data_IF_287732033150
#
_entry.id   IF_287732033150
#
_cell.length_a   1.000
_cell.length_b   1.000
_cell.length_c   1.000
_cell.angle_alpha   90.00
_cell.angle_beta   90.00
_cell.angle_gamma   90.00
#
_symmetry.space_group_name_H-M   'P 1'
#
loop_
_entity.id
_entity.type
_entity.pdbx_description
1 polymer ?
#
# COMPACT_ATOMS: atom_id res chain seq x y z
N UNK A 1 1.26 10.32 -13.56
CA UNK A 1 0.58 11.03 -12.64
C UNK A 1 0.97 11.39 -11.17
N UNK A 2 0.32 12.50 -10.77
CA UNK A 2 1.08 12.78 -9.50
C UNK A 2 0.56 12.16 -7.81
N UNK A 3 -0.89 11.96 -8.31
CA UNK A 3 -1.69 10.86 -7.77
C UNK A 3 -1.19 9.24 -7.91
N UNK A 4 -1.46 8.72 -8.81
CA UNK A 4 -0.80 7.36 -8.98
C UNK A 4 0.66 6.97 -8.33
N UNK A 5 1.80 7.88 -8.42
CA UNK A 5 2.91 7.97 -8.05
C UNK A 5 2.95 7.86 -6.66
N UNK A 6 2.00 8.95 -5.88
CA UNK A 6 1.37 8.90 -4.35
C UNK A 6 0.89 7.97 -3.85
N UNK A 7 0.47 7.02 -4.65
CA UNK A 7 -0.73 5.97 -4.20
C UNK A 7 1.16 4.55 -4.11
N UNK A 8 1.83 4.64 -5.21
CA UNK A 8 2.24 3.55 -5.08
C UNK A 8 3.63 3.77 -4.25
N UNK A 9 4.05 5.04 -4.15
CA UNK A 9 4.58 5.75 -2.57
C UNK A 9 4.16 5.25 -1.34
N UNK A 10 3.17 5.49 -1.06
CA UNK A 10 2.35 5.30 -0.10
C UNK A 10 2.30 3.67 0.44
N UNK A 11 1.75 2.62 -0.43
CA UNK A 11 1.78 1.25 -0.74
C UNK A 11 2.95 0.70 -0.26
N UNK A 12 4.34 1.25 -1.04
CA UNK A 12 5.78 1.00 -1.02
C UNK A 12 6.26 1.07 0.43
N UNK A 13 5.69 2.55 1.05
CA UNK A 13 6.09 2.43 2.29
C UNK A 13 5.56 1.84 3.40
N UNK A 14 4.26 1.24 2.90
CA UNK A 14 3.42 0.74 4.19
C UNK A 14 4.00 -0.78 3.79
N UNK A 15 4.60 -1.42 2.81
CA UNK A 15 5.33 -2.90 2.24
C UNK A 15 6.62 -3.04 3.26
N UNK A 16 7.03 -2.03 2.87
CA UNK A 16 8.65 -1.31 3.84
C UNK A 16 8.38 -1.23 5.47
N UNK A 17 7.41 -1.01 5.67
CA UNK A 17 7.01 -1.07 7.68
C UNK A 17 6.76 -2.41 7.49
N UNK A 18 5.34 -3.17 7.04
CA UNK A 18 4.87 -4.52 7.35
C UNK A 18 6.01 -5.33 6.70
N UNK A 19 6.98 -5.17 6.22
CA UNK A 19 7.80 -6.10 6.35
C UNK A 19 9.15 -6.41 7.45
N UNK A 20 8.93 -5.69 8.16
CA UNK A 20 9.76 -6.31 8.99
C UNK A 20 9.04 -5.91 10.58
N UNK A 21 9.08 -7.61 11.19
CA UNK A 21 8.55 -7.95 12.24
C UNK A 21 8.83 -6.70 13.99
N UNK A 22 9.36 -5.80 13.50
CA UNK A 22 9.76 -5.46 14.86
C UNK A 22 8.08 -4.08 14.63
N UNK A 23 8.03 -4.31 16.24
CA UNK A 23 6.69 -3.38 16.51
C UNK A 23 7.23 -1.80 17.08
N UNK A 24 8.48 -1.79 17.91
CA UNK A 24 9.41 -0.54 18.23
C UNK A 24 9.38 0.42 16.91
N UNK A 25 8.56 1.33 17.15
CA UNK A 25 9.44 2.94 15.56
C UNK A 25 10.36 3.19 15.99
N UNK A 26 11.33 3.34 16.84
CA UNK A 26 12.68 3.95 16.68
C UNK A 26 13.53 2.46 16.29
N UNK A 27 13.25 1.17 16.25
CA UNK A 27 14.29 0.17 15.39
C UNK A 27 13.69 0.07 14.15
N UNK A 28 12.25 0.64 13.43
CA UNK A 28 11.91 0.42 12.21
C UNK A 28 12.56 1.75 11.52
N UNK A 29 11.95 2.88 12.69
CA UNK A 29 13.53 4.29 12.18
C UNK A 29 15.00 4.14 11.67
N UNK A 30 15.62 3.58 12.84
CA UNK A 30 17.01 2.59 12.46
C UNK A 30 16.85 2.11 10.85
N UNK A 31 16.91 0.89 11.03
CA UNK A 31 16.46 0.12 9.87
C UNK A 31 16.03 0.26 8.19
N UNK A 32 14.92 1.47 8.70
CA UNK A 32 14.39 2.26 7.13
C UNK A 32 15.19 3.34 7.02
N UNK A 33 16.05 4.01 8.12
CA UNK A 33 16.81 5.67 7.38
C UNK A 33 15.58 6.12 7.32
N UNK A 34 14.57 5.92 8.00
CA UNK A 34 13.52 7.47 7.96
C UNK A 34 13.28 7.96 9.22
N UNK A 35 12.79 9.43 9.20
CA UNK A 35 12.35 10.21 10.43
C UNK A 35 11.69 9.28 11.29
N UNK A 36 11.83 9.56 12.78
CA UNK A 36 10.50 8.63 13.53
C UNK A 36 8.86 9.26 13.52
N UNK A 37 8.61 10.07 12.98
CA UNK A 37 7.74 10.56 12.57
C UNK A 37 6.59 9.79 11.46
N UNK A 38 7.42 9.66 10.13
CA UNK A 38 7.75 9.14 9.16
C UNK A 38 7.14 7.90 9.33
N UNK A 39 7.80 7.06 10.36
CA UNK A 39 7.84 5.38 10.70
C UNK A 39 6.73 5.54 11.50
N UNK A 40 6.39 6.25 12.48
CA UNK A 40 4.55 6.32 12.81
C UNK A 40 3.37 6.43 11.80
N UNK A 41 3.60 7.27 10.81
CA UNK A 41 2.52 7.07 9.78
C UNK A 41 2.21 6.15 9.00
N UNK A 42 3.65 5.70 8.74
CA UNK A 42 3.38 4.27 7.78
C UNK A 42 3.33 2.84 8.17
N UNK A 43 3.34 2.65 9.81
CA UNK A 43 3.19 1.89 10.33
C UNK A 43 1.67 2.33 10.64
N UNK A 44 1.27 3.03 11.12
CA UNK A 44 -0.69 3.49 11.23
C UNK A 44 -0.90 2.79 9.69
N UNK A 45 -0.70 3.36 8.76
CA UNK A 45 -0.96 3.14 7.24
C UNK A 45 -0.89 1.70 6.68
N UNK A 46 0.36 0.48 7.42
CA UNK A 46 0.22 -0.59 7.26
C UNK A 46 -0.86 -1.89 8.02
N UNK A 47 -1.31 -0.97 9.34
CA UNK A 47 -2.52 -1.69 9.93
C UNK A 47 -3.29 -2.29 8.97
N UNK A 48 -3.64 -3.71 9.58
CA UNK A 48 -4.86 -3.95 8.33
C UNK A 48 -4.55 -4.66 7.11
N UNK A 49 -2.92 -4.41 6.68
CA UNK A 49 -2.74 -4.74 5.27
C UNK A 49 -2.04 -6.05 5.27
N UNK A 50 -1.90 -7.19 4.67
CA UNK A 50 -1.07 -8.34 4.77
C UNK A 50 -0.01 -7.81 3.02
N UNK A 51 0.97 -8.53 3.61
CA UNK A 51 2.04 -8.23 2.70
C UNK A 51 1.85 -8.54 1.02
N UNK A 52 1.05 -9.78 1.31
CA UNK A 52 0.53 -10.31 0.04
C UNK A 52 -0.84 -9.27 -0.29
N UNK A 53 -1.41 -8.45 -0.19
CA UNK A 53 -2.51 -7.47 -0.20
C UNK A 53 -1.70 -6.02 -0.72
N UNK A 54 -0.48 -5.65 -0.20
CA UNK A 54 0.25 -4.76 -0.62
C UNK A 54 1.16 -4.61 -1.83
N UNK A 55 1.53 -6.57 -1.98
CA UNK A 55 1.86 -6.50 -3.32
C UNK A 55 1.08 -6.33 -4.76
N UNK A 56 -0.30 -7.01 -4.37
CA UNK A 56 -1.07 -6.90 -4.91
C UNK A 56 -1.55 -5.46 -5.30
N UNK A 57 -1.50 -4.62 -4.57
CA UNK A 57 -2.17 -3.21 -4.64
C UNK A 57 -1.22 -2.35 -5.45
N UNK A 58 0.47 -3.09 -5.22
CA UNK A 58 1.50 -2.35 -6.28
C UNK A 58 1.03 -2.01 -7.53
N UNK A 59 0.83 -3.61 -8.20
CA UNK A 59 0.51 -3.85 -9.24
C UNK A 59 -1.18 -2.87 -9.65
N UNK A 60 -2.05 -2.45 -8.93
CA UNK A 60 -3.00 -1.78 -9.28
C UNK A 60 -2.32 -0.27 -9.58
N UNK A 61 -1.44 0.18 -8.69
CA UNK A 61 -1.13 1.34 -9.07
C UNK A 61 -0.48 1.61 -10.59
N UNK A 62 0.42 0.38 -10.57
CA UNK A 62 1.22 0.11 -11.57
C UNK A 62 0.11 0.31 -13.18
N UNK A 63 -1.13 -0.07 -12.96
CA UNK A 63 -2.19 -0.39 -13.99
C UNK A 63 -2.65 1.32 -13.94
N UNK A 64 -3.01 1.93 -13.11
CA UNK A 64 -3.19 2.87 -12.96
C UNK A 64 -2.21 4.02 -14.01
N UNK A 65 -0.83 3.85 -14.10
CA UNK A 65 -0.26 4.57 -14.30
C UNK A 65 0.15 4.68 -15.93
N UNK A 66 -0.36 3.53 -15.98
CA UNK A 66 -0.70 2.64 -17.41
C UNK A 66 -1.57 3.12 -18.26
N UNK A 67 -2.62 2.73 -17.44
CA UNK A 67 -4.08 3.33 -18.21
C UNK A 67 -3.98 4.91 -18.56
N UNK A 68 -3.25 5.69 -17.58
CA UNK A 68 -3.40 6.94 -17.42
C UNK A 68 -2.60 7.88 -18.72
N UNK A 69 -1.39 7.13 -18.91
CA UNK A 69 -0.44 7.32 -19.94
C UNK A 69 -1.10 6.88 -21.56
N UNK A 70 -1.59 5.93 -21.35
CA UNK A 70 -1.81 5.01 -22.27
C UNK A 70 -2.75 5.52 -23.19
N UNK A 71 -3.75 6.65 -22.66
CA UNK A 71 -4.79 7.09 -22.81
C UNK A 71 -6.47 6.60 -22.41
N UNK A 72 -6.36 6.35 -21.64
CA UNK A 72 -8.30 5.54 -20.91
C UNK A 72 -9.32 6.59 -20.86
N UNK A 73 -9.93 6.22 -21.44
CA UNK A 73 -11.26 6.78 -21.88
C UNK A 73 -11.65 7.82 -21.09
N UNK A 74 -11.05 7.68 -19.81
CA UNK A 74 -11.20 9.15 -18.21
C UNK A 74 -10.29 8.33 -17.76
N UNK A 75 -9.34 9.44 -17.10
CA UNK A 75 -8.45 9.11 -15.96
C UNK A 75 -8.94 9.13 -14.84
N UNK A 76 -10.56 9.91 -14.17
CA UNK A 76 -10.94 9.76 -13.34
C UNK A 76 -11.87 8.68 -12.93
N UNK A 77 -12.31 7.88 -13.96
CA UNK A 77 -12.95 6.42 -13.61
C UNK A 77 -11.34 5.44 -13.81
N UNK A 78 -10.65 5.94 -14.46
CA UNK A 78 -9.36 5.02 -13.92
C UNK A 78 -8.85 4.92 -12.49
N UNK A 79 -8.79 5.75 -11.92
CA UNK A 79 -8.22 5.82 -10.63
C UNK A 79 -9.56 5.64 -9.76
N UNK A 80 -10.91 5.88 -9.86
CA UNK A 80 -11.80 5.03 -9.11
C UNK A 80 -12.25 3.98 -9.60
N UNK A 81 -12.06 3.01 -10.55
CA UNK A 81 -11.32 1.71 -10.27
C UNK A 81 -10.51 1.24 -9.45
N UNK A 82 -8.95 1.89 -9.46
CA UNK A 82 -8.10 1.39 -8.87
C UNK A 82 -8.24 1.50 -7.29
N UNK A 83 -8.81 2.46 -6.84
CA UNK A 83 -9.02 2.56 -5.51
C UNK A 83 -9.86 1.59 -4.93
N UNK A 84 -11.23 1.14 -6.00
CA UNK A 84 -11.86 0.64 -5.52
C UNK A 84 -11.40 -1.26 -5.36
N UNK A 85 -10.50 -1.63 -5.91
CA UNK A 85 -9.72 -2.72 -6.07
C UNK A 85 -8.39 -2.73 -4.87
N UNK A 86 -8.34 -1.47 -4.44
CA UNK A 86 -7.02 -1.65 -3.85
C UNK A 86 -7.65 -1.79 -2.28
N UNK A 87 -9.12 -1.19 -2.15
CA UNK A 87 -9.76 -1.42 -0.97
C UNK A 87 -10.46 -2.81 -0.78
N UNK A 88 -10.60 -3.82 -1.94
CA UNK A 88 -11.35 -5.27 -2.18
C UNK A 88 -9.73 -5.63 -1.59
N UNK A 89 -9.44 -5.53 -2.02
CA UNK A 89 -7.64 -6.38 -1.87
C UNK A 89 -7.06 -6.24 -0.40
N UNK A 90 -7.90 -5.03 0.20
CA UNK A 90 -7.23 -4.81 1.75
C UNK A 90 -7.86 -5.58 2.24
N UNK A 91 -9.28 -6.21 1.97
CA UNK A 91 -10.48 -6.43 3.01
C UNK A 91 -10.45 -8.04 2.82
N UNK A 92 -9.99 -8.29 1.32
CA UNK A 92 -10.03 -10.11 1.41
C UNK A 92 -8.84 -10.63 1.82
N UNK A 93 -7.64 -9.95 1.62
CA UNK A 93 -6.60 -10.32 2.56
C UNK A 93 -6.32 -10.24 3.92
N UNK A 94 -6.60 -8.82 4.28
CA UNK A 94 -6.54 -8.71 5.90
C UNK A 94 -7.62 -9.86 6.75
N UNK A 95 -9.14 -10.29 5.99
CA UNK A 95 -9.24 -11.08 6.25
C UNK A 95 -8.80 -12.62 6.57
N UNK A 96 -7.93 -12.77 5.31
CA UNK A 96 -7.08 -14.14 5.14
C UNK A 96 -6.00 -13.72 6.97
N UNK A 97 -5.87 -12.83 6.35
CA UNK A 97 -4.74 -12.88 8.34
C UNK A 97 -5.37 -13.22 9.39
N UNK A 98 -6.52 -12.74 9.54
CA UNK A 98 -7.51 -13.00 10.67
C UNK A 98 -7.72 -14.93 10.97
N UNK A 99 -8.36 -15.14 9.51
CA UNK A 99 -8.56 -16.58 10.04
C UNK A 99 -6.97 -17.83 9.84
N UNK A 100 -6.09 -17.19 9.33
CA UNK A 100 -4.77 -18.29 9.15
C UNK A 100 -4.25 -17.96 11.30
N UNK A 101 -4.52 -16.80 11.86
CA UNK A 101 -4.30 -16.50 13.23
C UNK A 101 -4.87 -17.36 14.33
N UNK A 102 -5.55 -18.15 13.94
CA UNK A 102 -7.05 -19.27 14.76
C UNK A 102 -6.20 -21.12 15.12
#
# INVERSE_FOLDING_TARGET
MLIADAIADGVRTAARVASLSSSNPGDLARTLKMPPWKVKKAQAQARGWSIEGLQLALGVAADLNADVKGAAASADYALERAIRRIVTIRTETGRGRVRAGR
#
